data_IF_496723625864
#
_entry.id   IF_496723625864
#
_cell.length_a   1.000
_cell.length_b   1.000
_cell.length_c   1.000
_cell.angle_alpha   90.00
_cell.angle_beta   90.00
_cell.angle_gamma   90.00
#
_symmetry.space_group_name_H-M   'P 1'
#
loop_
_entity.id
_entity.type
_entity.pdbx_description
1 polymer ?
#
# COMPACT_ATOMS: atom_id res chain seq x y z
N UNK A 1 34.86 37.14 26.71
CA UNK A 1 34.23 36.49 25.56
C UNK A 1 33.27 35.06 25.82
N UNK A 2 31.44 35.66 25.59
CA UNK A 2 30.89 34.29 25.95
C UNK A 2 29.57 34.92 25.44
N UNK A 3 29.65 35.40 24.22
CA UNK A 3 28.82 36.09 23.31
C UNK A 3 27.98 34.75 22.21
N UNK A 4 27.62 33.14 22.37
CA UNK A 4 27.58 32.41 21.53
C UNK A 4 26.02 31.88 22.00
N UNK A 5 25.65 31.52 22.57
CA UNK A 5 24.43 30.62 23.35
C UNK A 5 23.40 31.31 23.68
N UNK A 6 23.40 32.65 23.35
CA UNK A 6 21.75 33.94 23.13
C UNK A 6 21.49 33.98 21.73
N UNK A 7 22.43 33.83 20.81
CA UNK A 7 22.28 34.08 19.42
C UNK A 7 21.67 32.66 18.76
N UNK A 8 21.58 31.42 19.37
CA UNK A 8 20.85 30.37 19.06
C UNK A 8 19.89 29.95 19.36
N UNK A 9 19.73 30.62 21.05
CA UNK A 9 18.36 31.08 21.48
C UNK A 9 17.53 31.66 20.91
N UNK A 10 17.63 32.56 20.01
CA UNK A 10 16.46 33.74 19.51
C UNK A 10 16.70 33.41 18.32
N UNK A 11 17.33 32.57 17.32
CA UNK A 11 17.32 32.46 16.22
C UNK A 11 15.93 31.13 15.98
N UNK A 12 16.11 30.20 17.20
CA UNK A 12 15.18 29.03 17.14
C UNK A 12 13.59 29.36 17.72
N UNK A 13 13.85 30.69 18.23
CA UNK A 13 12.62 31.41 18.47
C UNK A 13 11.57 32.07 17.61
N UNK A 14 12.83 32.71 16.53
CA UNK A 14 12.22 33.34 15.05
C UNK A 14 11.42 32.30 14.28
N UNK A 15 12.38 31.11 14.24
CA UNK A 15 11.75 30.20 13.48
C UNK A 15 10.39 29.38 14.43
N UNK A 16 10.56 29.34 15.09
CA UNK A 16 8.92 29.35 15.70
C UNK A 16 8.11 30.03 15.57
N UNK A 17 8.35 31.15 15.26
CA UNK A 17 7.45 32.34 15.31
C UNK A 17 6.94 32.72 13.93
N UNK A 18 7.65 32.20 12.87
CA UNK A 18 7.57 32.30 11.43
C UNK A 18 6.98 30.74 11.17
N UNK A 19 6.99 29.66 11.24
CA UNK A 19 6.45 28.51 11.35
C UNK A 19 5.17 28.52 12.10
N UNK A 20 5.71 28.71 13.39
CA UNK A 20 4.06 28.25 14.38
C UNK A 20 2.21 28.82 13.56
N UNK A 21 2.75 30.51 12.91
CA UNK A 21 1.11 31.30 12.23
C UNK A 21 1.08 30.43 10.78
N UNK A 22 2.07 29.65 10.32
CA UNK A 22 1.42 28.79 9.12
C UNK A 22 0.45 27.58 9.31
N UNK A 23 0.36 27.30 10.30
CA UNK A 23 -0.76 25.54 10.60
C UNK A 23 -1.71 26.32 11.16
N UNK A 24 -2.46 27.31 10.93
CA UNK A 24 -3.73 27.87 11.42
C UNK A 24 -4.93 28.09 10.21
N UNK A 25 -4.40 27.74 8.69
CA UNK A 25 -5.48 27.92 7.65
C UNK A 25 -5.78 27.02 6.71
N UNK A 26 -6.38 25.30 7.68
CA UNK A 26 -6.82 24.78 7.28
C UNK A 26 -8.36 24.48 7.84
N UNK A 27 -9.07 25.37 7.69
CA UNK A 27 -10.44 26.01 7.34
C UNK A 27 -10.95 24.24 7.67
N UNK A 28 -11.16 23.07 8.37
CA UNK A 28 -12.28 22.30 8.16
C UNK A 28 -13.56 22.42 9.04
N UNK A 29 -14.47 23.51 8.27
CA UNK A 29 -15.54 23.54 8.65
C UNK A 29 -16.12 22.84 10.30
N UNK A 30 -16.52 23.59 10.83
CA UNK A 30 -17.19 23.71 12.22
C UNK A 30 -18.61 23.55 12.01
N UNK A 31 -19.57 22.57 11.90
CA UNK A 31 -20.92 22.50 12.62
C UNK A 31 -20.88 21.03 12.91
N UNK A 32 -21.20 20.26 14.01
CA UNK A 32 -22.29 20.59 15.21
C UNK A 32 -23.56 19.45 14.77
N UNK A 33 -22.83 18.22 15.34
CA UNK A 33 -23.81 17.47 15.46
C UNK A 33 -23.25 16.04 15.95
N UNK A 34 -23.29 15.82 17.70
CA UNK A 34 -23.32 14.53 17.98
C UNK A 34 -24.03 13.51 17.64
N UNK A 35 -23.59 12.20 17.04
CA UNK A 35 -23.86 11.18 17.27
C UNK A 35 -22.95 10.21 16.11
N UNK A 36 -22.07 9.65 16.34
CA UNK A 36 -21.88 8.31 15.69
C UNK A 36 -20.60 8.05 17.28
N UNK A 37 -21.12 7.44 18.00
CA UNK A 37 -20.67 6.65 19.28
C UNK A 37 -21.16 5.40 18.49
N UNK A 38 -21.62 4.76 17.50
CA UNK A 38 -22.14 3.26 17.65
C UNK A 38 -21.52 2.67 16.11
N UNK A 39 -20.96 3.35 15.55
CA UNK A 39 -19.89 2.72 14.68
C UNK A 39 -18.70 2.03 14.84
N UNK A 40 -17.93 2.41 16.06
CA UNK A 40 -16.31 2.46 16.55
C UNK A 40 -16.29 1.03 17.15
N UNK A 41 -17.45 0.14 16.85
CA UNK A 41 -17.00 -1.19 17.60
C UNK A 41 -16.79 -1.88 16.38
N UNK A 42 -16.99 -1.59 15.30
CA UNK A 42 -16.51 -1.67 13.75
C UNK A 42 -16.06 -1.39 13.05
N UNK A 43 -14.57 -0.73 13.58
CA UNK A 43 -13.21 -0.06 12.63
C UNK A 43 -11.88 -0.51 13.58
N UNK A 44 -11.79 -2.06 13.52
CA UNK A 44 -10.30 -2.10 14.51
C UNK A 44 -10.13 -2.98 13.55
N UNK A 45 -8.54 -2.11 13.10
CA UNK A 45 -7.75 -2.75 12.35
C UNK A 45 -8.17 -3.81 10.84
N UNK A 46 -8.14 -3.04 9.87
CA UNK A 46 -7.38 -3.06 8.27
C UNK A 46 -7.32 -2.01 7.77
N UNK A 47 -5.40 -2.15 7.96
CA UNK A 47 -4.67 -1.10 7.89
C UNK A 47 -4.06 -1.17 5.82
N UNK A 48 -4.81 -2.06 5.20
CA UNK A 48 -4.68 -2.20 3.71
C UNK A 48 -5.84 -3.02 3.27
N UNK A 49 -6.64 -2.45 2.04
CA UNK A 49 -7.96 -3.70 1.82
C UNK A 49 -7.37 -3.85 0.56
N UNK A 50 -7.06 -3.68 -0.48
CA UNK A 50 -6.51 -3.95 -1.73
C UNK A 50 -5.12 -4.15 -2.22
N UNK A 51 -4.81 -5.10 -2.73
CA UNK A 51 -3.01 -5.24 -3.20
C UNK A 51 -3.63 -5.03 -4.61
N UNK A 52 -2.44 -4.52 -5.30
CA UNK A 52 -2.48 -4.63 -7.08
C UNK A 52 -1.00 -4.66 -7.54
N UNK A 53 -1.10 -6.08 -7.67
CA UNK A 53 0.16 -6.75 -8.32
C UNK A 53 0.14 -6.40 -9.66
N UNK A 54 1.40 -5.83 -10.31
CA UNK A 54 1.41 -5.11 -11.98
C UNK A 54 2.82 -5.49 -12.61
N UNK A 55 2.84 -6.07 -14.25
CA UNK A 55 4.27 -5.32 -14.29
C UNK A 55 4.57 -3.73 -14.40
N UNK A 56 5.85 -3.40 -14.32
CA UNK A 56 6.24 -2.71 -14.11
C UNK A 56 5.56 -1.00 -15.50
N UNK A 57 5.18 -1.91 -16.57
CA UNK A 57 4.70 -1.17 -17.67
C UNK A 57 3.31 -0.83 -17.43
N UNK A 58 2.70 -1.34 -16.92
CA UNK A 58 1.36 -1.06 -16.29
C UNK A 58 1.55 0.31 -14.81
N UNK A 59 2.46 0.48 -14.16
CA UNK A 59 2.32 1.21 -12.82
C UNK A 59 2.15 2.79 -13.09
N UNK A 60 2.29 3.52 -14.10
CA UNK A 60 2.09 5.13 -14.18
C UNK A 60 0.23 5.03 -14.74
N UNK A 61 -0.12 3.78 -15.77
CA UNK A 61 -0.80 3.86 -16.09
C UNK A 61 -2.39 3.48 -14.91
N UNK A 62 -2.02 3.01 -14.01
CA UNK A 62 -2.88 2.25 -12.65
C UNK A 62 -2.59 3.44 -11.60
N UNK A 63 -1.64 4.31 -11.46
CA UNK A 63 -1.69 5.19 -10.73
C UNK A 63 -3.17 6.26 -10.81
N UNK A 64 -3.78 6.23 -11.68
CA UNK A 64 -4.85 7.29 -11.80
C UNK A 64 -6.37 6.62 -10.90
N UNK A 65 -6.03 5.04 -10.77
CA UNK A 65 -6.78 3.86 -10.24
C UNK A 65 -6.78 3.89 -8.84
N UNK A 66 -5.51 4.24 -8.37
CA UNK A 66 -5.03 4.13 -7.27
C UNK A 66 -5.84 5.08 -6.73
N UNK A 67 -5.44 6.32 -6.71
CA UNK A 67 -5.88 7.71 -6.59
C UNK A 67 -7.32 7.43 -6.21
N UNK A 68 -7.95 6.60 -6.99
CA UNK A 68 -9.39 6.87 -7.24
C UNK A 68 -10.12 6.03 -6.40
N UNK A 69 -9.35 4.70 -5.64
CA UNK A 69 -9.67 4.03 -4.83
C UNK A 69 -9.25 4.77 -3.14
N UNK A 70 -8.19 5.47 -3.47
CA UNK A 70 -7.97 5.86 -2.11
C UNK A 70 -9.06 6.94 -1.58
N UNK A 71 -9.71 7.47 -2.89
CA UNK A 71 -10.72 8.41 -2.66
C UNK A 71 -11.61 8.65 -2.56
N UNK A 72 -11.83 6.96 -2.53
CA UNK A 72 -12.93 6.57 -1.92
C UNK A 72 -13.35 5.95 -0.58
N UNK A 73 -12.02 5.44 0.07
CA UNK A 73 -11.79 5.09 1.55
C UNK A 73 -10.98 3.51 1.19
N UNK A 74 -10.56 3.11 0.19
CA UNK A 74 -9.79 2.04 -0.19
C UNK A 74 -8.65 2.08 -0.06
N UNK A 75 -7.37 1.86 0.92
CA UNK A 75 -6.10 2.05 0.84
C UNK A 75 -5.82 0.86 -0.15
N UNK A 76 -4.99 1.35 -0.95
CA UNK A 76 -4.46 0.78 -2.38
C UNK A 76 -2.90 0.38 -2.61
N UNK A 77 -2.43 -0.80 -2.55
CA UNK A 77 -0.99 -0.72 -2.12
C UNK A 77 -0.71 -1.39 -3.63
N UNK A 78 0.00 -0.28 -4.64
CA UNK A 78 0.23 -0.49 -5.74
C UNK A 78 1.67 -1.36 -6.04
N UNK A 79 1.67 -2.88 -6.13
CA UNK A 79 3.55 -3.30 -6.11
C UNK A 79 3.70 -3.81 -7.48
N UNK A 80 5.18 -3.74 -8.19
CA UNK A 80 5.17 -4.21 -9.18
C UNK A 80 5.71 -5.61 -9.29
N UNK A 81 5.72 -6.88 -10.00
CA UNK A 81 6.15 -8.18 -10.46
C UNK A 81 7.84 -8.38 -10.20
N UNK A 82 8.63 -6.58 -10.60
CA UNK A 82 9.81 -6.73 -10.26
C UNK A 82 10.14 -6.57 -8.27
N UNK A 83 9.24 -5.67 -8.15
CA UNK A 83 9.45 -5.78 -6.98
C UNK A 83 9.44 -6.99 -5.61
N UNK A 84 8.45 -7.79 -6.24
CA UNK A 84 8.17 -9.32 -5.62
C UNK A 84 9.03 -9.94 -6.21
N UNK A 85 10.20 -10.36 -7.10
CA UNK A 85 11.60 -10.90 -7.34
C UNK A 85 12.30 -10.84 -6.86
N UNK A 86 12.49 -9.43 -6.91
CA UNK A 86 13.85 -8.86 -5.55
C UNK A 86 13.79 -8.50 -4.69
N UNK A 87 12.36 -8.40 -4.00
CA UNK A 87 11.81 -8.50 -2.59
C UNK A 87 12.18 -7.63 -1.86
N UNK A 88 11.84 -6.42 -2.55
CA UNK A 88 11.66 -5.26 -1.87
C UNK A 88 11.14 -4.86 -0.69
N UNK A 89 9.92 -5.63 -0.56
CA UNK A 89 8.87 -5.60 1.11
C UNK A 89 9.09 -7.06 2.13
N UNK A 90 9.43 -8.40 0.71
CA UNK A 90 9.30 -9.56 1.67
C UNK A 90 10.66 -10.45 1.23
N UNK A 91 10.98 -11.22 2.38
CA UNK A 91 12.22 -12.46 1.77
C UNK A 91 11.49 -13.09 0.55
N UNK A 92 12.37 -12.90 -0.34
CA UNK A 92 11.70 -13.88 -1.15
C UNK A 92 11.56 -15.41 -1.61
N UNK A 93 10.67 -16.00 -1.25
CA UNK A 93 10.37 -16.94 -0.91
C UNK A 93 9.87 -17.98 -2.35
N UNK A 94 10.01 -19.35 -2.62
CA UNK A 94 9.41 -20.45 -3.76
C UNK A 94 10.37 -20.44 -5.07
N UNK A 95 10.01 -21.63 -5.88
CA UNK A 95 11.37 -22.12 -6.62
C UNK A 95 11.09 -21.33 -8.12
N UNK A 96 9.46 -21.13 -8.48
CA UNK A 96 9.56 -20.63 -9.84
C UNK A 96 8.39 -18.93 -9.20
N UNK A 97 8.17 -18.43 -10.51
CA UNK A 97 7.92 -17.33 -10.36
C UNK A 97 6.31 -17.42 -9.72
N UNK A 98 5.23 -18.13 -10.26
CA UNK A 98 4.20 -18.54 -10.06
C UNK A 98 4.29 -18.69 -8.33
N UNK A 99 4.89 -19.14 -7.95
CA UNK A 99 5.28 -19.99 -6.54
C UNK A 99 5.99 -18.67 -5.76
N UNK A 100 6.67 -17.58 -5.72
CA UNK A 100 7.35 -16.65 -5.60
C UNK A 100 6.27 -15.39 -5.15
N UNK A 101 5.01 -15.35 -6.32
CA UNK A 101 3.63 -14.31 -6.56
C UNK A 101 2.88 -14.96 -5.30
N UNK A 102 2.39 -16.22 -5.19
CA UNK A 102 1.88 -17.20 -4.19
C UNK A 102 2.29 -16.62 -2.35
N UNK A 103 3.53 -16.88 -2.49
CA UNK A 103 4.00 -16.30 -0.97
C UNK A 103 4.12 -15.20 -0.67
N UNK A 104 4.16 -14.50 -1.45
CA UNK A 104 4.43 -13.02 -1.78
C UNK A 104 3.11 -12.42 -0.82
N UNK A 105 1.96 -12.86 -2.10
CA UNK A 105 0.46 -12.43 -1.84
C UNK A 105 0.39 -13.03 0.11
N UNK A 106 0.59 -14.24 0.28
CA UNK A 106 0.34 -14.73 1.83
C UNK A 106 0.37 -13.72 2.36
N UNK A 107 2.07 -13.58 2.63
CA UNK A 107 2.91 -12.43 3.62
C UNK A 107 1.96 -11.11 3.42
N UNK A 108 1.40 -10.37 2.36
CA UNK A 108 0.97 -9.45 2.35
C UNK A 108 -0.24 -9.76 2.99
N UNK A 109 -0.83 -11.18 2.98
CA UNK A 109 -2.55 -10.98 3.47
C UNK A 109 -1.76 -10.65 5.12
N UNK A 110 -0.94 -11.58 5.62
CA UNK A 110 -0.68 -12.14 7.19
C UNK A 110 -0.01 -11.15 7.65
N UNK A 111 0.64 -10.08 6.71
CA UNK A 111 1.44 -8.86 7.47
C UNK A 111 0.68 -7.34 7.52
N UNK A 112 0.10 -7.57 5.79
CA UNK A 112 -0.27 -6.30 5.83
C UNK A 112 -2.04 -6.32 6.10
N UNK A 113 -2.40 -7.27 6.36
CA UNK A 113 -3.92 -7.56 6.10
C UNK A 113 -5.07 -7.48 5.15
N UNK A 114 -4.09 -7.74 4.50
CA UNK A 114 -4.42 -7.31 2.47
C UNK A 114 -6.02 -8.02 2.77
N UNK A 115 -7.05 -7.71 2.02
CA UNK A 115 -8.23 -8.25 1.73
C UNK A 115 -9.10 -9.00 0.67
N UNK A 116 -8.45 -7.59 -0.62
CA UNK A 116 -8.21 -8.07 -1.70
C UNK A 116 -7.19 -7.96 -2.57
N UNK A 117 -7.00 -9.07 -3.36
CA UNK A 117 -5.86 -8.76 -4.53
C UNK A 117 -6.29 -8.71 -5.72
N UNK A 118 -5.32 -7.68 -6.93
CA UNK A 118 -6.00 -7.19 -8.15
C UNK A 118 -4.87 -8.26 -8.97
N UNK A 119 -4.37 -8.69 -10.21
CA UNK A 119 -3.67 -9.28 -10.78
C UNK A 119 -3.81 -8.43 -12.16
N UNK A 120 -3.22 -7.27 -12.31
CA UNK A 120 -3.14 -6.84 -13.71
C UNK A 120 -1.99 -6.94 -14.62
N UNK A 121 -2.58 -8.40 -15.64
CA UNK A 121 -1.88 -8.61 -16.53
C UNK A 121 -2.66 -9.60 -17.25
N UNK A 122 -1.75 -10.20 -18.33
CA UNK A 122 -2.06 -11.52 -18.90
C UNK A 122 -1.67 -12.75 -18.55
N UNK A 123 -1.69 -14.12 -19.14
CA UNK A 123 -1.03 -15.31 -18.37
C UNK A 123 0.41 -15.09 -18.79
N UNK A 124 0.60 -14.17 -20.01
CA UNK A 124 2.30 -14.31 -20.08
C UNK A 124 3.13 -13.53 -19.55
N UNK A 125 2.48 -12.39 -18.44
CA UNK A 125 3.30 -11.75 -17.12
C UNK A 125 2.68 -12.38 -15.80
N UNK A 126 1.69 -12.64 -15.53
CA UNK A 126 1.00 -13.00 -14.52
C UNK A 126 1.31 -14.85 -14.22
N UNK A 127 1.75 -15.47 -14.20
CA UNK A 127 2.00 -16.79 -14.47
C UNK A 127 1.09 -17.97 -13.41
N UNK A 128 0.40 -18.59 -14.23
CA UNK A 128 -1.14 -19.29 -14.00
C UNK A 128 -0.43 -20.75 -14.00
N UNK A 129 -0.71 -21.20 -13.05
CA UNK A 129 -0.56 -23.19 -12.86
C UNK A 129 -1.73 -23.49 -13.47
N UNK A 130 -1.13 -24.29 -14.75
CA UNK A 130 -2.56 -25.28 -15.20
C UNK A 130 -1.95 -26.76 -14.59
N UNK A 131 -2.74 -27.54 -14.77
CA UNK A 131 -3.08 -28.84 -14.28
C UNK A 131 -3.70 -29.59 -15.37
N UNK A 132 -2.79 -30.86 -15.95
CA UNK A 132 -3.34 -32.20 -16.99
C UNK A 132 -4.09 -32.82 -16.42
N UNK A 133 -5.74 -33.23 -16.19
CA UNK A 133 -5.72 -34.49 -16.22
C UNK A 133 -5.16 -35.48 -17.54
N UNK A 134 -4.42 -36.87 -17.03
CA UNK A 134 -4.47 -37.36 -17.91
C UNK A 134 -5.80 -38.27 -17.95
N UNK A 135 -6.67 -38.71 -19.04
CA UNK A 135 -7.65 -39.23 -19.08
C UNK A 135 -7.49 -41.01 -19.51
N UNK A 136 -6.04 -41.29 -19.01
CA UNK A 136 -5.57 -42.67 -19.36
C UNK A 136 -5.98 -43.14 -20.67
N UNK A 137 -6.16 -43.18 -21.94
CA UNK A 137 -5.99 -43.22 -23.15
C UNK A 137 -4.46 -43.29 -23.98
N UNK A 138 -3.69 -44.06 -22.81
CA UNK A 138 -2.61 -44.88 -23.08
C UNK A 138 -2.67 -45.75 -24.95
N UNK A 139 -2.69 -45.60 -25.99
CA UNK A 139 -2.72 -46.52 -26.72
C UNK A 139 -1.55 -47.46 -26.91
N UNK A 140 -2.43 -48.47 -26.90
CA UNK A 140 -1.89 -50.24 -27.07
C UNK A 140 -1.03 -50.29 -28.71
#
# INVERSE_FOLDING_TARGET
MKASKTFYAISILIIWIIFGNAIQDIEIIKEGGKYEELNMACKLEDKYNLLILSPLEFKDLLQPLVEHKERHGIETFLVTLTDVYEGNYFSVRGRDEAEKIKYFIKDAVETWGIKYVMLVGGDKEIPVRYVNMDDGYGGH
#
